data_IF_645225775960
#
_entry.id   IF_645225775960
#
_cell.length_a   1.000
_cell.length_b   1.000
_cell.length_c   1.000
_cell.angle_alpha   90.00
_cell.angle_beta   90.00
_cell.angle_gamma   90.00
#
_symmetry.space_group_name_H-M   'P 1'
#
loop_
_entity.id
_entity.type
_entity.pdbx_description
1 polymer ?
#
# COMPACT_ATOMS: atom_id res chain seq x y z
N UNK A 1 -57.08 -7.17 28.67
CA UNK A 1 -56.30 -7.36 29.44
C UNK A 1 -55.70 -8.15 28.57
N UNK A 2 -54.56 -8.80 28.27
CA UNK A 2 -53.28 -8.01 28.51
C UNK A 2 -52.67 -7.42 26.83
N UNK A 3 -51.63 -6.47 26.73
CA UNK A 3 -50.89 -5.68 26.00
C UNK A 3 -49.47 -6.53 26.13
N UNK A 4 -49.13 -7.29 24.68
CA UNK A 4 -47.77 -7.27 24.71
C UNK A 4 -47.05 -6.65 23.55
N UNK A 5 -46.45 -5.34 23.73
CA UNK A 5 -45.79 -4.58 22.92
C UNK A 5 -44.63 -5.46 22.26
N UNK A 6 -44.73 -6.17 21.06
CA UNK A 6 -43.81 -6.65 20.39
C UNK A 6 -42.58 -5.47 20.36
N UNK A 7 -41.93 -5.01 20.93
CA UNK A 7 -40.58 -4.29 20.94
C UNK A 7 -39.95 -4.86 19.82
N UNK A 8 -39.87 -3.98 18.73
CA UNK A 8 -38.95 -4.72 17.72
C UNK A 8 -37.90 -4.34 17.99
N UNK A 9 -37.38 -5.63 17.78
CA UNK A 9 -35.67 -6.41 17.65
C UNK A 9 -35.27 -5.44 16.90
N UNK A 10 -34.99 -4.11 16.75
CA UNK A 10 -33.79 -3.67 15.75
C UNK A 10 -32.50 -5.05 15.86
N UNK A 11 -32.70 -5.89 14.83
CA UNK A 11 -31.82 -6.94 14.34
C UNK A 11 -30.30 -5.61 14.06
N UNK A 12 -29.78 -6.19 15.31
CA UNK A 12 -28.09 -5.51 15.31
C UNK A 12 -27.64 -6.44 14.25
N UNK A 13 -28.11 -6.88 12.92
CA UNK A 13 -27.12 -7.51 12.06
C UNK A 13 -26.15 -6.46 12.03
N UNK A 14 -24.35 -7.28 13.05
CA UNK A 14 -23.29 -6.74 12.66
C UNK A 14 -23.10 -6.93 10.93
N UNK A 15 -22.37 -5.59 10.41
CA UNK A 15 -21.99 -6.05 9.15
C UNK A 15 -20.89 -7.65 9.06
N UNK A 16 -20.99 -8.10 8.29
CA UNK A 16 -20.41 -9.75 8.19
C UNK A 16 -19.23 -9.14 7.83
N UNK A 17 -18.27 -10.37 8.49
CA UNK A 17 -16.32 -9.84 8.62
C UNK A 17 -16.36 -9.33 7.05
N UNK A 18 -16.84 -10.27 5.83
CA UNK A 18 -16.62 -9.43 4.42
C UNK A 18 -17.14 -8.03 4.24
N UNK A 19 -18.36 -7.61 4.82
CA UNK A 19 -18.63 -6.40 4.52
C UNK A 19 -17.69 -5.07 5.38
N UNK A 20 -16.70 -5.50 5.71
CA UNK A 20 -15.34 -4.50 6.69
C UNK A 20 -13.64 -4.39 5.73
N UNK A 21 -13.95 -5.96 4.66
CA UNK A 21 -12.83 -5.73 3.92
C UNK A 21 -13.12 -4.38 2.70
N UNK A 22 -12.03 -3.75 2.88
CA UNK A 22 -11.65 -2.96 2.08
C UNK A 22 -11.50 -3.21 0.29
N UNK A 23 -12.19 -3.51 -0.69
CA UNK A 23 -11.89 -3.97 -2.36
C UNK A 23 -11.75 -3.02 -2.92
N UNK A 24 -11.23 -1.76 -2.73
CA UNK A 24 -11.31 -0.93 -4.04
C UNK A 24 -9.79 -1.47 -4.52
N UNK A 25 -9.42 -0.67 -5.71
CA UNK A 25 -8.56 -0.89 -6.64
C UNK A 25 -7.39 -0.33 -5.57
N UNK A 26 -7.35 0.72 -4.90
CA UNK A 26 -6.21 1.13 -4.00
C UNK A 26 -5.96 0.26 -2.85
N UNK A 27 -6.84 -0.56 -2.02
CA UNK A 27 -6.50 -1.49 -0.99
C UNK A 27 -6.18 -2.72 -1.62
N UNK A 28 -6.33 -3.44 -2.63
CA UNK A 28 -5.90 -3.90 -3.18
C UNK A 28 -4.67 -4.09 -3.41
N UNK A 29 -4.27 -3.13 -4.00
CA UNK A 29 -2.96 -2.80 -4.66
C UNK A 29 -2.04 -2.27 -3.07
N UNK A 30 -2.04 -2.27 -2.28
CA UNK A 30 -1.61 -1.70 -0.79
C UNK A 30 -1.55 -3.23 0.00
N UNK A 31 -2.76 -4.00 -0.43
CA UNK A 31 -2.42 -5.39 0.19
C UNK A 31 -1.63 -6.22 -0.11
N UNK A 32 -1.33 -6.08 -1.50
CA UNK A 32 -0.28 -6.73 -2.42
C UNK A 32 0.85 -6.52 -2.01
N UNK A 33 0.92 -5.17 -1.85
CA UNK A 33 2.82 -4.59 -1.66
C UNK A 33 3.18 -4.89 -0.26
N UNK A 34 2.12 -5.12 0.86
CA UNK A 34 2.39 -5.65 1.97
C UNK A 34 2.59 -7.07 1.96
N UNK A 35 1.90 -7.62 1.76
CA UNK A 35 1.86 -9.31 1.22
C UNK A 35 3.29 -9.46 0.33
N UNK A 36 3.97 -8.63 -0.73
CA UNK A 36 4.80 -8.89 -1.14
C UNK A 36 6.39 -8.68 0.11
N UNK A 37 5.95 -8.16 1.28
CA UNK A 37 7.20 -8.02 2.11
C UNK A 37 7.12 -8.11 3.05
N UNK A 38 5.97 -8.80 3.53
CA UNK A 38 6.04 -10.12 4.53
C UNK A 38 6.56 -11.26 4.98
N UNK A 39 7.25 -11.69 5.29
CA UNK A 39 7.65 -13.18 5.63
C UNK A 39 6.83 -13.56 6.63
N UNK A 40 5.37 -14.85 6.56
CA UNK A 40 4.59 -15.61 7.12
C UNK A 40 5.28 -16.60 7.98
N UNK A 41 6.78 -16.61 7.82
CA UNK A 41 7.19 -17.69 8.50
C UNK A 41 8.42 -17.45 9.98
N UNK A 42 8.43 -16.43 9.39
CA UNK A 42 8.87 -15.64 11.21
C UNK A 42 7.69 -15.30 11.69
N UNK A 43 7.84 -15.67 13.54
CA UNK A 43 7.12 -15.03 14.27
C UNK A 43 6.95 -13.60 14.46
N UNK A 44 5.82 -13.01 14.25
CA UNK A 44 6.49 -11.58 14.62
C UNK A 44 6.34 -11.41 16.11
N UNK A 45 5.71 -12.01 17.28
CA UNK A 45 6.50 -11.76 18.65
C UNK A 45 7.76 -11.86 18.71
N UNK A 46 8.38 -12.74 17.93
CA UNK A 46 9.62 -13.04 18.23
C UNK A 46 10.87 -11.87 17.20
N UNK A 47 9.90 -11.75 16.45
CA UNK A 47 10.62 -10.68 15.37
C UNK A 47 9.96 -10.11 14.44
N UNK A 48 9.40 -9.20 14.83
CA UNK A 48 8.13 -8.22 14.01
C UNK A 48 8.79 -7.46 12.86
N UNK A 49 10.65 -7.28 12.91
CA UNK A 49 11.07 -6.55 11.86
C UNK A 49 11.22 -7.86 10.30
N UNK A 50 11.84 -9.00 10.83
CA UNK A 50 11.86 -9.93 10.50
C UNK A 50 10.35 -10.31 8.98
N UNK A 51 9.67 -10.50 10.43
CA UNK A 51 8.02 -10.95 9.74
C UNK A 51 7.95 -9.54 8.72
N UNK A 52 7.91 -8.20 9.33
CA UNK A 52 6.90 -7.40 7.99
C UNK A 52 7.81 -7.14 7.22
N UNK A 53 8.78 -7.30 7.02
CA UNK A 53 10.22 -6.73 6.19
C UNK A 53 11.01 -8.19 5.40
N UNK A 54 10.59 -9.18 5.72
CA UNK A 54 11.77 -10.48 5.57
C UNK A 54 12.14 -10.48 4.16
N UNK A 55 11.08 -10.67 3.22
CA UNK A 55 10.92 -10.82 2.00
C UNK A 55 11.25 -9.94 1.06
N UNK A 56 10.85 -8.53 1.86
CA UNK A 56 11.58 -7.19 0.81
C UNK A 56 12.43 -7.33 1.01
N UNK A 57 13.45 -7.65 2.16
CA UNK A 57 15.22 -7.24 2.37
C UNK A 57 15.92 -8.14 1.50
N UNK A 58 15.08 -9.81 1.44
CA UNK A 58 15.63 -10.66 0.49
C UNK A 58 15.36 -10.02 -1.11
N UNK A 59 14.79 -9.32 -1.49
CA UNK A 59 14.54 -9.19 -2.84
C UNK A 59 15.00 -7.70 -3.07
N UNK A 60 15.36 -6.91 -2.10
CA UNK A 60 16.20 -5.28 -2.26
C UNK A 60 17.46 -5.61 -2.93
N UNK A 61 17.95 -5.12 -3.61
CA UNK A 61 19.35 -4.98 -3.96
C UNK A 61 19.74 -3.51 -3.57
N UNK A 62 20.81 -3.28 -2.69
CA UNK A 62 21.54 -1.60 -2.64
C UNK A 62 22.34 -1.66 -3.65
N UNK A 63 21.74 -0.31 -4.87
CA UNK A 63 22.59 -0.22 -5.27
C UNK A 63 24.04 0.59 -5.22
N UNK A 64 25.03 0.32 -5.95
CA UNK A 64 26.43 1.41 -6.00
C UNK A 64 26.27 2.93 -5.39
N UNK A 65 26.94 2.75 -4.92
CA UNK A 65 27.30 4.70 -4.62
C UNK A 65 26.15 4.81 -3.36
N UNK A 66 25.44 4.21 -2.83
CA UNK A 66 24.20 4.53 -1.68
C UNK A 66 24.75 3.31 -0.79
N UNK A 67 24.48 3.85 0.85
CA UNK A 67 24.64 2.65 2.17
C UNK A 67 23.53 2.13 2.52
N UNK A 68 22.39 2.11 1.77
CA UNK A 68 20.77 1.83 2.69
C UNK A 68 19.67 2.13 1.25
N UNK A 69 19.31 1.49 1.40
CA UNK A 69 17.42 1.56 0.89
C UNK A 69 16.64 0.95 1.76
N UNK A 70 15.40 1.88 2.04
CA UNK A 70 13.98 1.71 2.83
C UNK A 70 13.40 2.00 2.29
N UNK A 71 12.15 2.12 2.70
CA UNK A 71 10.69 2.77 2.00
C UNK A 71 10.13 4.17 2.02
N UNK A 72 11.41 4.89 2.69
CA UNK A 72 11.58 6.54 2.69
C UNK A 72 12.36 6.84 0.89
N UNK A 73 13.33 6.10 0.62
CA UNK A 73 14.44 6.01 -0.29
C UNK A 73 13.02 5.25 -1.56
N UNK A 74 12.74 4.34 -1.43
CA UNK A 74 12.08 4.38 -2.75
C UNK A 74 10.74 5.53 -3.08
N UNK A 75 10.46 6.21 -1.84
CA UNK A 75 9.16 6.87 -2.40
C UNK A 75 9.78 8.01 -2.70
N UNK A 76 11.29 8.58 -2.85
CA UNK A 76 11.66 9.60 -2.82
C UNK A 76 12.22 9.35 -4.26
N UNK A 77 12.59 8.16 -4.61
CA UNK A 77 13.28 7.65 -5.96
C UNK A 77 11.80 7.58 -6.91
N UNK A 78 10.27 7.38 -6.45
CA UNK A 78 9.44 7.52 -7.18
C UNK A 78 8.74 9.19 -7.49
N UNK A 79 8.81 9.58 -6.71
CA UNK A 79 8.72 11.08 -6.55
C UNK A 79 9.90 11.87 -7.53
N UNK A 80 10.78 11.70 -7.42
CA UNK A 80 11.81 12.40 -8.51
C UNK A 80 11.57 11.55 -9.79
N UNK A 81 11.43 10.35 -9.87
CA UNK A 81 11.06 9.99 -11.36
C UNK A 81 9.74 10.43 -11.85
N UNK A 82 8.96 11.28 -11.18
CA UNK A 82 7.54 11.60 -11.67
C UNK A 82 7.49 13.16 -11.74
N UNK A 83 8.94 13.77 -11.02
CA UNK A 83 8.88 15.36 -11.39
C UNK A 83 10.23 15.23 -12.57
N UNK A 84 10.76 14.37 -12.95
CA UNK A 84 11.73 14.16 -14.17
C UNK A 84 10.86 14.13 -15.49
N UNK A 85 9.91 13.17 -15.30
CA UNK A 85 9.17 13.24 -16.36
C UNK A 85 8.04 14.15 -16.89
N UNK A 86 7.60 14.92 -15.78
CA UNK A 86 7.38 16.04 -15.48
C UNK A 86 7.97 16.93 -16.15
N UNK A 87 9.02 17.01 -16.18
CA UNK A 87 9.77 18.38 -16.67
C UNK A 87 10.44 18.02 -18.19
N UNK A 88 10.80 16.71 -18.32
CA UNK A 88 10.59 16.36 -19.98
C UNK A 88 9.56 16.84 -20.59
N UNK A 89 8.44 16.51 -19.97
CA UNK A 89 7.28 16.93 -20.78
C UNK A 89 6.85 18.10 -21.41
N UNK A 90 7.93 19.21 -20.48
CA UNK A 90 7.43 20.58 -20.58
C UNK A 90 8.48 21.31 -21.68
N UNK A 91 10.09 20.11 -21.71
CA UNK A 91 11.06 20.74 -22.01
C UNK A 91 11.22 19.77 -23.55
N UNK A 92 10.19 18.97 -23.84
CA UNK A 92 10.39 18.91 -25.59
C UNK A 92 10.12 19.61 -26.08
N UNK A 93 10.50 20.39 -27.44
CA UNK A 93 10.37 21.00 -28.42
C UNK A 93 8.74 21.33 -28.65
N UNK A 94 8.06 21.98 -28.31
CA UNK A 94 6.73 22.47 -29.37
C UNK A 94 6.82 22.33 -30.70
N UNK A 95 6.52 21.34 -31.21
CA UNK A 95 6.78 21.51 -32.75
C UNK A 95 6.39 22.88 -33.73
N UNK A 96 6.42 23.81 -33.21
CA UNK A 96 6.22 25.25 -33.63
C UNK A 96 7.34 26.44 -33.64
N UNK A 97 8.80 26.04 -32.53
CA UNK A 97 9.87 26.45 -32.43
C UNK A 97 10.99 26.13 -34.13
N UNK A 98 10.37 25.72 -34.89
CA UNK A 98 11.22 25.52 -36.13
C UNK A 98 10.63 26.56 -37.24
N UNK A 99 10.93 27.54 -37.30
CA UNK A 99 10.55 28.71 -37.83
C UNK A 99 11.15 29.96 -38.14
#
# INVERSE_FOLDING_TARGET
MLSVLNTGLSILTSPSENDKVCRTAECTKMAQQISDAIDTKVDPCDDFFSYACGKWKKDTQIPRGISAVNRFTEAANRRDEKMKRVLNQLTQPTRGDQS
#
